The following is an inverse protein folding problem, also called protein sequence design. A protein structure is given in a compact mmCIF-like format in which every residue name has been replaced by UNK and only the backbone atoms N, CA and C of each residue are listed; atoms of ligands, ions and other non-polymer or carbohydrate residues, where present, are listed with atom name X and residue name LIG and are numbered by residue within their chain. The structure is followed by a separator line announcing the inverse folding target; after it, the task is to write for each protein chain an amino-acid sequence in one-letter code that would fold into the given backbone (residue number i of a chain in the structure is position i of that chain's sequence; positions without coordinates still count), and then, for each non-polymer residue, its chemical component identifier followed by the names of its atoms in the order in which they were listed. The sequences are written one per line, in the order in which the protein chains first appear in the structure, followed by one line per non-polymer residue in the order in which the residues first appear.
data_IF_764927181458
#
_entry.id   IF_764927181458
#
_cell.length_a   1.000
_cell.length_b   1.000
_cell.length_c   1.000
_cell.angle_alpha   90.00
_cell.angle_beta   90.00
_cell.angle_gamma   90.00
#
_symmetry.space_group_name_H-M   'P 1'
#
loop_
_entity.id
_entity.type
_entity.pdbx_description
1 polymer ?
#
# COMPACT_ATOMS: atom_id res chain seq x y z
N UNK A 1 -7.26 8.47 0.42
CA UNK A 1 -8.99 8.26 -0.63
C UNK A 1 -8.50 8.80 -2.36
N UNK A 2 -8.94 10.23 -2.64
CA UNK A 2 -9.04 10.78 -3.61
C UNK A 2 -8.06 10.17 -4.67
N UNK A 3 -6.74 10.67 -4.02
CA UNK A 3 -4.96 10.32 -4.67
C UNK A 3 -5.35 9.26 -5.21
N UNK A 4 -5.37 8.21 -4.32
CA UNK A 4 -5.21 6.66 -4.56
C UNK A 4 -6.22 6.22 -5.92
N UNK A 5 -7.73 6.42 -5.47
CA UNK A 5 -8.39 6.26 -6.55
C UNK A 5 -8.11 6.53 -8.15
N UNK A 6 -7.82 8.10 -8.07
CA UNK A 6 -7.27 8.71 -9.42
C UNK A 6 -5.68 8.06 -9.62
N UNK A 7 -5.16 7.55 -8.92
CA UNK A 7 -3.86 6.85 -9.08
C UNK A 7 -3.99 5.11 -9.97
N UNK A 8 -5.30 4.49 -9.62
CA UNK A 8 -5.92 3.50 -10.04
C UNK A 8 -6.15 3.58 -10.80
N UNK A 9 -6.92 5.09 -11.39
CA UNK A 9 -7.25 5.22 -12.87
C UNK A 9 -6.03 5.74 -13.90
N UNK A 10 -4.93 6.02 -13.60
CA UNK A 10 -3.99 6.54 -14.24
C UNK A 10 -3.09 4.65 -14.56
N UNK A 11 -3.04 4.21 -13.55
CA UNK A 11 -2.74 2.80 -13.84
C UNK A 11 -3.32 1.81 -14.51
N UNK A 12 -4.66 1.66 -14.88
CA UNK A 12 -5.81 1.02 -15.43
C UNK A 12 -5.12 1.41 -17.24
N UNK A 13 -5.17 2.58 -17.13
CA UNK A 13 -4.70 3.21 -18.70
C UNK A 13 -3.34 2.49 -19.24
N UNK A 14 -2.24 2.08 -18.01
CA UNK A 14 -0.67 1.41 -18.36
C UNK A 14 -0.94 -0.20 -18.23
N UNK A 15 -2.59 -0.65 -18.16
CA UNK A 15 -2.90 -2.15 -17.90
C UNK A 15 -1.88 -2.76 -17.25
N UNK A 16 -1.54 -1.85 -15.90
CA UNK A 16 -0.99 -2.07 -14.85
C UNK A 16 -1.56 -3.23 -13.72
N UNK A 17 -1.63 -4.43 -13.40
CA UNK A 17 -2.11 -5.43 -12.43
C UNK A 17 -1.86 -4.67 -11.09
N UNK A 18 -2.89 -4.49 -10.65
CA UNK A 18 -2.90 -3.26 -9.45
C UNK A 18 -3.97 -4.64 -7.93
N UNK A 19 -3.36 -4.37 -7.21
CA UNK A 19 -3.86 -5.04 -5.86
C UNK A 19 -5.05 -3.88 -5.20
N UNK A 20 -6.25 -4.52 -5.46
CA UNK A 20 -7.14 -4.08 -4.81
C UNK A 20 -7.53 -3.94 -3.14
N UNK A 21 -7.23 -5.11 -2.19
CA UNK A 21 -7.01 -5.11 -0.74
C UNK A 21 -6.20 -6.39 -0.62
N UNK A 22 -5.66 -5.86 0.42
CA UNK A 22 -6.00 -4.29 1.71
C UNK A 22 -5.19 -3.49 1.09
N UNK A 23 -6.04 -2.15 1.03
CA UNK A 23 -5.76 -0.87 0.77
C UNK A 23 -5.41 -0.23 2.49
N UNK A 24 -3.98 0.46 2.01
CA UNK A 24 -3.51 1.44 3.22
C UNK A 24 -4.03 2.67 3.11
N UNK A 25 -4.29 3.11 3.99
CA UNK A 25 -4.16 5.09 3.91
C UNK A 25 -3.62 5.43 5.35
N UNK A 26 -2.25 6.27 5.09
CA UNK A 26 -1.29 6.66 6.56
C UNK A 26 -2.19 7.89 6.58
N UNK A 27 -3.36 7.71 7.31
CA UNK A 27 -3.42 9.46 8.12
C UNK A 27 -2.46 10.05 8.79
N UNK A 28 -2.16 11.76 9.01
CA UNK A 28 -1.45 12.25 9.56
C UNK A 28 0.41 11.68 9.74
N UNK A 29 0.50 11.06 8.81
CA UNK A 29 2.01 10.48 8.20
C UNK A 29 2.47 11.06 9.11
N UNK A 30 2.87 12.51 9.16
CA UNK A 30 4.51 13.17 9.96
C UNK A 30 4.67 12.83 11.28
N UNK A 31 3.34 12.52 11.89
CA UNK A 31 3.26 12.21 13.59
C UNK A 31 3.74 10.79 13.19
N UNK A 32 4.43 9.76 12.10
CA UNK A 32 4.47 8.50 12.65
C UNK A 32 5.51 7.82 12.30
N UNK A 33 6.58 9.47 12.30
CA UNK A 33 8.04 8.94 11.96
C UNK A 33 8.65 9.48 12.99
N UNK A 34 9.87 8.84 13.52
CA UNK A 34 10.71 9.37 14.46
C UNK A 34 11.66 9.71 13.65
N UNK A 35 13.14 10.83 14.57
CA UNK A 35 13.92 11.36 13.79
C UNK A 35 15.14 10.74 12.67
N UNK A 36 14.69 9.45 12.83
CA UNK A 36 15.73 8.42 11.68
C UNK A 36 15.14 8.07 10.97
N UNK A 37 13.97 8.72 10.85
CA UNK A 37 12.93 7.97 9.93
C UNK A 37 12.08 6.92 9.76
N UNK A 38 12.59 6.46 10.88
CA UNK A 38 11.46 4.84 11.11
C UNK A 38 10.01 4.92 11.27
N UNK A 39 9.20 3.90 10.62
CA UNK A 39 7.69 4.31 11.24
C UNK A 39 7.27 3.25 12.37
N UNK A 40 7.22 4.39 13.23
CA UNK A 40 7.28 3.99 14.97
C UNK A 40 5.61 3.76 14.97
N UNK A 41 4.42 4.01 14.12
CA UNK A 41 3.00 3.99 14.41
C UNK A 41 2.62 2.10 14.28
N UNK A 42 2.96 1.64 15.37
CA UNK A 42 2.10 0.09 14.89
C UNK A 42 1.24 -0.44 14.53
N UNK A 43 -0.15 0.48 14.70
CA UNK A 43 -1.10 0.33 13.31
C UNK A 43 -1.33 0.35 12.12
N UNK A 44 0.01 1.42 11.47
CA UNK A 44 0.75 1.37 10.19
C UNK A 44 0.87 0.27 9.62
N UNK A 45 1.94 0.08 10.68
CA UNK A 45 2.82 -1.08 10.45
C UNK A 45 2.59 -2.41 9.96
N UNK A 46 1.57 -2.98 10.68
CA UNK A 46 0.24 -3.64 11.18
C UNK A 46 -0.64 -3.79 9.84
N UNK A 47 -0.67 -2.78 9.48
CA UNK A 47 -1.92 -2.42 7.98
C UNK A 47 -0.71 -2.66 6.92
N UNK A 48 0.28 -1.97 6.71
CA UNK A 48 1.58 -2.22 5.35
C UNK A 48 1.75 -3.43 5.67
N UNK A 49 2.36 -4.37 6.96
CA UNK A 49 2.66 -5.92 6.60
C UNK A 49 1.82 -6.37 6.09
N UNK A 50 0.03 -6.37 6.37
CA UNK A 50 -0.67 -7.08 5.90
C UNK A 50 -0.83 -6.74 4.26
N UNK A 51 -0.58 -5.63 4.24
CA UNK A 51 -0.53 -5.55 2.09
C UNK A 51 0.57 -6.22 1.30
N UNK A 52 1.83 -6.00 2.23
CA UNK A 52 2.90 -6.32 1.95
C UNK A 52 2.58 -8.02 1.45
N UNK A 53 2.48 -8.62 2.42
CA UNK A 53 1.91 -9.47 2.08
C UNK A 53 1.32 -10.71 1.43
N UNK A 54 -0.35 -9.90 1.11
CA UNK A 54 -1.13 -9.54 0.19
C UNK A 54 -0.98 -9.68 -1.89
N UNK A 55 0.01 -8.36 -1.23
CA UNK A 55 1.21 -8.14 -2.64
C UNK A 55 1.73 -9.24 -3.33
N UNK A 56 2.05 -10.02 -2.07
CA UNK A 56 3.55 -10.94 -2.21
C UNK A 56 2.60 -12.15 -3.03
N UNK A 57 1.44 -12.49 -2.58
CA UNK A 57 0.30 -13.58 -3.45
C UNK A 57 0.09 -13.19 -4.03
N UNK A 58 -0.45 -12.02 -5.04
CA UNK A 58 -0.62 -11.41 -5.75
C UNK A 58 0.48 -11.26 -7.18
N UNK A 59 1.76 -10.97 -6.78
CA UNK A 59 3.10 -11.60 -7.60
C UNK A 59 2.92 -12.95 -7.84
N UNK A 60 3.14 -14.00 -6.91
CA UNK A 60 3.48 -15.28 -7.12
C UNK A 60 2.35 -15.71 -7.92
N UNK A 61 1.12 -15.59 -8.02
CA UNK A 61 -0.06 -15.48 -8.84
C UNK A 61 0.30 -14.87 -10.06
N UNK A 62 1.39 -14.67 -9.98
CA UNK A 62 1.59 -14.26 -11.94
C UNK A 62 2.69 -15.09 -12.45
N UNK A 63 3.15 -15.97 -11.86
CA UNK A 63 4.51 -16.59 -12.14
C UNK A 63 3.87 -18.11 -12.43
N UNK A 64 2.89 -18.14 -13.07
CA UNK A 64 1.82 -19.65 -13.67
C UNK A 64 1.67 -19.31 -15.30
#
# INVERSE_FOLDING_TARGET
MRSQLQLRQVLNFFSARQLYFPEVHVGAAHTKFDADLNLTDEMATTAITKQLAAFQDLIRSTKA
#
